data_IF_522887350237
#
_entry.id   IF_522887350237
#
_cell.length_a   1.000
_cell.length_b   1.000
_cell.length_c   1.000
_cell.angle_alpha   90.00
_cell.angle_beta   90.00
_cell.angle_gamma   90.00
#
_symmetry.space_group_name_H-M   'P 1'
#
loop_
_entity.id
_entity.type
_entity.pdbx_description
1 polymer ?
#
# COMPACT_ATOMS: atom_id res chain seq x y z
N UNK A 1 0.96 11.11 0.66
CA UNK A 1 0.62 10.80 -0.73
C UNK A 1 0.39 12.32 -1.71
N UNK A 2 -0.65 12.42 -1.00
CA UNK A 2 -1.39 13.53 -2.25
C UNK A 2 -0.70 14.57 -2.18
N UNK A 3 -0.20 15.18 -0.94
CA UNK A 3 0.85 16.61 -0.74
C UNK A 3 1.57 17.07 -1.79
N UNK A 4 2.43 15.35 -2.32
CA UNK A 4 4.00 15.50 -2.83
C UNK A 4 3.28 15.38 -4.24
N UNK A 5 2.15 15.31 -4.85
CA UNK A 5 1.42 15.58 -6.04
C UNK A 5 2.58 17.23 -7.04
N UNK A 6 2.01 17.89 -5.64
CA UNK A 6 1.95 19.40 -6.39
C UNK A 6 3.29 19.56 -7.21
N UNK A 7 4.38 18.83 -6.49
CA UNK A 7 5.31 18.92 -7.38
C UNK A 7 5.66 18.68 -8.81
N UNK A 8 4.91 17.94 -9.52
CA UNK A 8 4.89 16.99 -10.27
C UNK A 8 3.59 17.90 -11.61
N UNK A 9 3.58 17.67 -13.41
CA UNK A 9 2.61 18.33 -14.00
C UNK A 9 1.45 17.83 -14.16
N UNK A 10 0.29 17.92 -14.27
CA UNK A 10 -0.79 17.47 -14.69
C UNK A 10 -0.46 16.37 -16.00
N UNK A 11 0.77 16.67 -16.57
CA UNK A 11 0.44 15.76 -17.84
C UNK A 11 1.82 14.70 -17.28
N UNK A 12 2.14 14.20 -16.54
CA UNK A 12 2.63 13.24 -16.04
C UNK A 12 1.97 11.98 -16.04
N UNK A 13 2.32 11.13 -16.75
CA UNK A 13 1.80 9.97 -16.93
C UNK A 13 1.96 8.93 -15.39
N UNK A 14 1.09 8.14 -14.68
CA UNK A 14 1.31 7.81 -13.46
C UNK A 14 0.69 6.05 -14.20
N UNK A 15 1.72 5.32 -13.10
CA UNK A 15 1.34 3.59 -13.26
C UNK A 15 1.13 3.24 -12.10
N UNK A 16 0.00 2.54 -11.47
CA UNK A 16 -0.37 1.95 -10.39
C UNK A 16 -0.89 0.54 -10.39
N UNK A 17 -0.36 -0.41 -9.66
CA UNK A 17 -0.77 -1.85 -9.36
C UNK A 17 -2.50 -1.76 -9.54
N UNK A 18 -3.06 -2.91 -9.90
CA UNK A 18 -4.56 -3.31 -9.87
C UNK A 18 -4.44 -4.78 -9.44
N UNK A 19 -4.75 -4.84 -8.12
CA UNK A 19 -5.62 -4.00 -7.38
C UNK A 19 -4.40 -2.97 -6.35
N UNK A 20 -5.09 -1.53 -6.17
CA UNK A 20 -3.97 -0.84 -5.62
C UNK A 20 -5.06 -0.34 -4.46
N UNK A 21 -4.01 0.49 -3.06
CA UNK A 21 -4.77 1.46 -2.25
C UNK A 21 -5.61 2.45 -3.53
N UNK A 22 -6.74 2.74 -2.84
CA UNK A 22 -7.63 3.70 -3.87
C UNK A 22 -7.14 5.18 -3.70
N UNK A 23 -6.31 5.83 -2.53
CA UNK A 23 -5.62 7.02 -2.45
C UNK A 23 -4.95 7.49 -3.36
N UNK A 24 -3.85 6.67 -4.24
CA UNK A 24 -3.26 6.42 -5.29
C UNK A 24 -3.66 7.19 -6.33
N UNK A 25 -4.94 6.40 -7.03
CA UNK A 25 -6.14 6.64 -7.81
C UNK A 25 -6.43 8.06 -7.67
N UNK A 26 -7.17 8.42 -6.70
CA UNK A 26 -7.99 9.37 -6.40
C UNK A 26 -6.95 11.20 -5.87
N UNK A 27 -5.72 10.61 -5.24
CA UNK A 27 -4.77 11.45 -5.61
C UNK A 27 -4.95 12.06 -6.89
N UNK A 28 -4.16 11.36 -7.69
CA UNK A 28 -3.81 11.66 -8.89
C UNK A 28 -5.23 12.22 -9.84
N UNK A 29 -6.82 12.05 -9.32
CA UNK A 29 -7.90 12.62 -10.09
C UNK A 29 -8.03 13.80 -9.90
N UNK A 30 -7.85 14.16 -8.40
CA UNK A 30 -7.75 15.58 -7.88
C UNK A 30 -6.48 16.27 -8.47
N UNK A 31 -5.45 15.93 -8.83
CA UNK A 31 -4.28 16.52 -9.42
C UNK A 31 -4.49 16.36 -10.99
N UNK A 32 -5.75 16.16 -11.61
CA UNK A 32 -6.17 16.80 -12.71
C UNK A 32 -5.51 15.89 -13.69
N UNK A 33 -4.90 14.30 -13.38
CA UNK A 33 -3.69 13.62 -14.28
C UNK A 33 -4.19 12.21 -14.94
N UNK A 34 -5.33 12.27 -14.48
CA UNK A 34 -5.85 10.52 -14.99
C UNK A 34 -6.72 10.36 -15.96
N UNK A 35 -7.05 11.87 -16.78
CA UNK A 35 -7.56 12.15 -18.09
C UNK A 35 -9.35 11.34 -17.93
N UNK A 36 -9.64 11.52 -18.33
CA UNK A 36 -11.49 11.20 -18.67
C UNK A 36 -11.54 9.59 -18.23
N UNK A 37 -12.50 8.81 -17.60
CA UNK A 37 -12.96 7.78 -16.87
C UNK A 37 -13.98 7.66 -18.16
N UNK A 38 -13.80 6.17 -19.01
CA UNK A 38 -14.60 4.72 -19.61
C UNK A 38 -14.91 3.76 -19.01
N UNK A 39 -16.22 3.77 -18.93
CA UNK A 39 -16.44 2.62 -17.79
C UNK A 39 -15.59 2.19 -16.77
N UNK A 40 -15.66 3.28 -15.75
CA UNK A 40 -14.70 3.27 -14.27
C UNK A 40 -12.95 3.44 -14.88
N UNK A 41 -12.72 3.18 -16.00
CA UNK A 41 -10.93 3.36 -16.31
C UNK A 41 -10.67 4.17 -16.55
N UNK A 42 -9.78 4.96 -16.18
CA UNK A 42 -8.78 6.63 -16.57
C UNK A 42 -7.98 6.60 -17.77
N UNK A 43 -8.38 7.34 -18.72
CA UNK A 43 -7.55 6.70 -19.81
C UNK A 43 -5.85 7.11 -19.74
N UNK A 44 -5.62 8.17 -19.03
CA UNK A 44 -4.04 8.09 -18.84
C UNK A 44 -3.74 7.74 -17.51
N UNK A 45 -4.26 6.71 -16.83
CA UNK A 45 -3.40 5.82 -15.98
C UNK A 45 -2.75 4.78 -16.69
N UNK A 46 -1.63 4.30 -16.17
CA UNK A 46 -1.24 3.10 -16.70
C UNK A 46 -1.56 1.90 -15.13
N UNK A 47 -2.36 0.98 -15.89
CA UNK A 47 -2.58 -0.27 -14.53
C UNK A 47 -1.75 -1.20 -14.78
N UNK A 48 -1.13 -1.47 -14.05
CA UNK A 48 -0.22 -2.68 -13.63
C UNK A 48 -1.11 -3.82 -13.00
N UNK A 49 -0.85 -4.37 -13.59
CA UNK A 49 -2.25 -6.15 -13.05
C UNK A 49 -1.68 -6.86 -12.17
N UNK A 50 -2.14 -6.73 -10.66
CA UNK A 50 -1.29 -7.84 -9.65
C UNK A 50 -2.76 -9.02 -9.38
N UNK A 51 -2.33 -10.17 -9.42
CA UNK A 51 -2.83 -11.59 -9.41
C UNK A 51 -2.29 -12.50 -8.36
N UNK A 52 -2.91 -13.58 -8.70
CA UNK A 52 -2.26 -15.02 -7.69
C UNK A 52 -1.46 -15.61 -8.72
N UNK A 53 -1.16 -15.97 -10.23
CA UNK A 53 -0.56 -16.44 -11.42
C UNK A 53 0.99 -15.65 -11.32
N UNK A 54 0.69 -14.35 -11.06
CA UNK A 54 1.71 -13.19 -11.14
C UNK A 54 2.51 -12.88 -9.74
N UNK A 55 2.05 -14.17 -8.52
CA UNK A 55 2.72 -13.85 -7.21
C UNK A 55 2.09 -11.79 -6.86
N UNK A 56 1.25 -11.42 -7.18
CA UNK A 56 0.86 -10.14 -6.88
C UNK A 56 2.35 -9.18 -7.47
N UNK A 57 3.14 -9.24 -8.33
CA UNK A 57 4.29 -9.07 -8.54
C UNK A 57 3.90 -8.14 -9.62
N UNK A 58 4.00 -6.87 -10.04
CA UNK A 58 3.27 -6.40 -11.52
C UNK A 58 4.76 -6.20 -12.52
N UNK A 59 4.56 -6.53 -13.67
CA UNK A 59 5.29 -6.03 -14.56
C UNK A 59 5.59 -4.52 -15.07
N UNK A 60 6.61 -4.64 -15.60
CA UNK A 60 7.11 -3.13 -16.36
C UNK A 60 6.28 -2.58 -17.51
N UNK A 61 5.76 -1.82 -17.65
CA UNK A 61 5.12 -0.75 -18.16
C UNK A 61 5.46 -0.80 -19.59
N UNK A 62 4.97 -1.45 -20.75
CA UNK A 62 5.69 -1.26 -21.85
C UNK A 62 5.27 0.35 -22.64
N UNK A 63 4.83 1.32 -21.68
CA UNK A 63 4.68 2.76 -22.21
C UNK A 63 5.32 3.71 -21.52
N UNK A 64 5.14 5.03 -22.05
CA UNK A 64 5.95 5.91 -21.05
C UNK A 64 5.23 5.96 -19.44
N UNK A 65 5.94 6.30 -18.43
CA UNK A 65 5.50 6.15 -16.72
C UNK A 65 6.16 7.54 -16.77
N UNK A 66 5.89 8.67 -15.91
CA UNK A 66 6.86 9.63 -14.98
C UNK A 66 6.61 9.06 -13.63
N UNK A 67 5.28 8.41 -13.19
CA UNK A 67 5.25 8.39 -11.90
C UNK A 67 4.97 6.79 -11.78
N UNK A 68 5.60 5.92 -11.21
CA UNK A 68 5.21 4.37 -10.51
C UNK A 68 4.80 4.83 -9.13
N UNK A 69 3.87 4.23 -8.46
CA UNK A 69 3.59 3.75 -7.44
C UNK A 69 3.22 2.28 -6.69
N UNK A 70 4.18 2.23 -6.11
CA UNK A 70 4.59 0.75 -5.26
C UNK A 70 4.05 0.89 -3.31
N UNK A 71 3.27 0.06 -3.43
CA UNK A 71 3.15 -0.04 -1.92
C UNK A 71 3.73 -1.98 -1.73
N UNK A 72 4.97 -1.55 -0.53
CA UNK A 72 5.13 -3.09 -0.37
C UNK A 72 5.96 -2.60 1.17
N UNK A 73 4.75 -3.97 2.28
CA UNK A 73 3.60 -4.47 1.82
C UNK A 73 2.55 -4.07 1.47
N UNK A 74 1.73 -4.76 0.62
CA UNK A 74 0.69 -4.14 -0.19
C UNK A 74 -0.36 -4.05 0.48
N UNK A 75 -1.51 -3.30 0.34
CA UNK A 75 -2.72 -2.94 0.82
C UNK A 75 -3.43 -3.10 -0.81
N UNK A 76 -3.94 -3.71 -1.44
CA UNK A 76 -5.09 -4.73 0.04
C UNK A 76 -4.57 -6.30 -0.08
N UNK A 77 -3.53 -6.87 -0.87
CA UNK A 77 -2.82 -7.93 -1.20
C UNK A 77 -2.43 -8.59 0.22
N UNK A 78 -1.78 -7.63 1.06
CA UNK A 78 -1.33 -7.96 2.46
C UNK A 78 0.70 -8.90 1.66
N UNK A 79 0.83 -8.64 0.39
CA UNK A 79 2.26 -9.27 -0.47
C UNK A 79 3.42 -8.81 -0.27
N UNK A 80 4.06 -9.00 -0.44
CA UNK A 80 5.48 -8.23 -0.46
C UNK A 80 6.13 -8.44 -2.04
N UNK A 81 7.23 -7.26 -2.32
CA UNK A 81 7.64 -7.62 -3.41
C UNK A 81 9.23 -8.32 -3.05
N UNK A 82 9.68 -8.58 -3.51
CA UNK A 82 11.49 -9.15 -2.99
C UNK A 82 12.22 -8.17 -3.60
N UNK A 83 13.49 -8.36 -2.52
CA UNK A 83 14.43 -7.44 -2.73
C UNK A 83 15.22 -7.13 -4.20
N UNK A 84 15.44 -8.86 -4.78
CA UNK A 84 15.61 -8.47 -6.71
C UNK A 84 14.57 -8.01 -7.25
N UNK A 85 12.90 -7.88 -7.12
CA UNK A 85 12.19 -7.27 -7.72
C UNK A 85 12.30 -5.91 -7.74
N UNK A 86 12.42 -5.73 -6.58
CA UNK A 86 12.53 -3.85 -5.80
C UNK A 86 13.53 -3.33 -6.37
N UNK A 87 15.13 -4.42 -6.61
CA UNK A 87 16.02 -3.73 -7.84
C UNK A 87 15.61 -3.02 -8.56
N UNK A 88 15.07 -4.07 -9.68
CA UNK A 88 14.54 -4.32 -10.94
C UNK A 88 13.79 -3.36 -10.99
N UNK A 89 13.06 -2.67 -10.24
CA UNK A 89 12.42 -1.49 -10.45
C UNK A 89 13.05 0.20 -9.93
N UNK A 90 14.03 -0.27 -9.38
CA UNK A 90 14.56 0.83 -9.67
C UNK A 90 15.60 0.98 -10.77
N UNK A 91 16.46 0.28 -10.88
CA UNK A 91 17.25 -0.15 -12.72
C UNK A 91 16.12 0.15 -13.80
N UNK A 92 14.85 -0.19 -13.59
CA UNK A 92 13.92 0.56 -14.41
C UNK A 92 13.71 1.93 -14.22
N UNK A 93 13.29 2.44 -13.46
CA UNK A 93 13.18 3.61 -13.04
C UNK A 93 14.05 4.61 -13.34
N UNK A 94 15.53 4.34 -13.65
CA UNK A 94 16.57 5.24 -13.98
C UNK A 94 16.53 5.28 -15.61
N UNK A 95 16.48 3.78 -15.88
CA UNK A 95 16.37 3.70 -17.36
C UNK A 95 15.54 4.42 -17.89
N UNK A 96 13.92 4.80 -17.42
CA UNK A 96 12.71 5.06 -17.56
C UNK A 96 13.18 6.68 -17.22
N UNK A 97 13.74 7.16 -16.67
CA UNK A 97 14.05 8.60 -16.36
C UNK A 97 12.57 8.85 -15.61
N UNK A 98 11.59 7.93 -14.78
CA UNK A 98 10.17 7.57 -13.82
C UNK A 98 11.07 7.98 -12.60
N UNK A 99 10.12 8.05 -11.81
CA UNK A 99 10.14 8.71 -10.16
C UNK A 99 9.08 7.28 -9.47
N UNK A 100 9.96 6.56 -8.76
CA UNK A 100 8.99 5.41 -7.52
C UNK A 100 8.40 6.32 -6.63
N UNK A 101 7.26 6.20 -6.47
CA UNK A 101 6.39 6.73 -5.03
C UNK A 101 6.25 4.79 -4.24
N UNK A 102 7.62 5.03 -3.42
CA UNK A 102 7.31 4.14 -2.76
C UNK A 102 6.83 3.76 -1.40
N UNK A 103 5.75 2.76 -1.10
CA UNK A 103 4.74 3.34 0.06
C UNK A 103 4.97 2.33 0.91
N UNK A 104 5.59 2.67 1.79
CA UNK A 104 6.32 1.61 2.85
C UNK A 104 5.30 1.32 4.58
N UNK A 105 4.15 1.94 4.52
CA UNK A 105 3.42 2.01 5.54
C UNK A 105 3.23 0.72 6.81
N UNK A 106 3.77 -0.22 6.30
CA UNK A 106 3.43 -1.47 6.86
C UNK A 106 4.81 -2.32 6.89
N UNK A 107 5.60 -1.79 7.18
CA UNK A 107 7.14 -2.19 6.78
C UNK A 107 7.57 -2.72 8.04
N UNK A 108 6.60 -2.30 9.45
CA UNK A 108 6.36 -2.80 10.49
C UNK A 108 6.57 -4.58 10.91
N UNK A 109 5.40 -4.86 9.65
CA UNK A 109 4.67 -6.17 9.85
C UNK A 109 5.86 -7.42 9.35
N UNK A 110 7.15 -6.89 8.41
CA UNK A 110 7.76 -7.91 7.34
C UNK A 110 7.81 -8.24 8.62
N UNK A 111 8.80 -9.85 8.31
CA UNK A 111 9.16 -10.90 9.06
C UNK A 111 9.96 -11.53 7.12
N UNK A 112 9.85 -11.50 6.60
CA UNK A 112 10.14 -12.26 5.61
C UNK A 112 11.18 -11.80 5.05
N UNK A 113 13.06 -12.49 4.80
CA UNK A 113 13.99 -11.83 5.17
C UNK A 113 14.19 -11.85 3.41
N UNK A 114 13.52 -11.94 2.33
CA UNK A 114 13.62 -11.89 0.84
C UNK A 114 12.67 -10.15 0.76
N UNK A 115 12.99 -9.83 1.62
CA UNK A 115 12.09 -8.09 1.08
C UNK A 115 13.13 -7.01 2.12
N UNK A 116 12.79 -6.11 1.57
CA UNK A 116 13.30 -4.33 2.20
C UNK A 116 12.33 -3.72 3.44
N UNK A 117 12.64 -3.33 4.35
CA UNK A 117 12.18 -2.13 5.03
C UNK A 117 12.10 -0.91 4.49
N UNK A 118 13.16 -0.74 3.94
CA UNK A 118 12.95 0.56 3.11
C UNK A 118 13.55 0.65 1.79
N UNK A 119 13.05 1.04 0.77
CA UNK A 119 13.30 0.94 -0.77
C UNK A 119 14.95 1.51 -0.36
N UNK A 120 15.60 2.23 0.73
CA UNK A 120 17.00 2.86 0.10
C UNK A 120 17.58 1.84 0.73
N UNK A 121 17.41 0.33 1.06
CA UNK A 121 18.27 -0.83 1.20
C UNK A 121 18.68 -1.23 -0.18
N UNK A 122 18.08 -0.85 -1.34
CA UNK A 122 18.32 -0.80 -2.82
C UNK A 122 19.48 0.11 -3.58
N UNK A 123 20.27 0.01 -3.89
CA UNK A 123 21.31 0.58 -4.49
C UNK A 123 20.60 1.19 -5.90
N UNK A 124 20.73 2.89 -5.23
CA UNK A 124 20.65 3.57 -6.74
C UNK A 124 18.67 4.31 -6.32
N UNK A 125 18.32 3.72 -5.14
CA UNK A 125 17.30 4.32 -4.72
C UNK A 125 17.09 5.46 -4.39
N UNK A 126 18.27 5.97 -3.73
CA UNK A 126 17.94 7.80 -3.49
C UNK A 126 18.39 8.53 -4.21
N UNK A 127 18.44 8.26 -5.86
CA UNK A 127 18.15 8.81 -7.10
C UNK A 127 16.84 8.84 -8.01
N UNK A 128 15.82 8.23 -7.51
CA UNK A 128 14.70 7.85 -8.17
C UNK A 128 13.37 7.79 -7.32
N UNK A 129 13.72 7.02 -6.06
CA UNK A 129 12.72 6.79 -5.04
C UNK A 129 12.32 7.97 -4.07
N UNK A 130 11.23 8.28 -3.71
CA UNK A 130 10.38 9.03 -2.39
C UNK A 130 9.83 7.87 -1.98
N UNK A 131 10.24 7.73 -0.67
CA UNK A 131 9.51 6.69 0.15
C UNK A 131 8.16 7.90 1.51
N UNK A 132 7.16 6.99 1.46
CA UNK A 132 6.49 7.45 2.34
C UNK A 132 6.51 6.36 3.64
N UNK A 133 6.47 6.90 4.76
CA UNK A 133 6.17 6.12 6.22
C UNK A 133 4.84 6.69 6.22
N UNK A 134 4.35 5.52 7.68
CA UNK A 134 3.22 6.10 8.55
C UNK A 134 3.25 5.40 10.38
N UNK A 135 3.17 6.10 11.12
CA UNK A 135 2.82 5.89 12.59
C UNK A 135 1.91 5.32 12.73
N UNK A 136 0.65 5.57 11.77
CA UNK A 136 -0.78 4.64 11.39
C UNK A 136 -1.08 3.22 11.68
N UNK A 137 -0.14 2.73 11.29
CA UNK A 137 -0.08 1.14 11.24
C UNK A 137 1.06 0.81 12.08
N UNK A 138 2.32 1.47 12.06
CA UNK A 138 3.38 0.89 13.12
C UNK A 138 3.51 1.05 14.98
N UNK A 139 2.58 2.49 14.88
CA UNK A 139 2.05 2.63 16.55
C UNK A 139 0.93 2.64 16.95
N UNK A 140 -0.42 2.56 15.79
CA UNK A 140 -1.60 2.64 16.25
C UNK A 140 -2.00 4.65 16.42
N UNK A 141 -0.65 5.25 15.64
CA UNK A 141 -1.76 6.91 15.61
C UNK A 141 -2.11 6.95 14.46
N UNK A 142 -3.57 5.87 13.75
CA UNK A 142 -4.13 6.74 12.75
C UNK A 142 -5.26 8.04 12.95
N UNK A 143 -5.62 7.98 14.50
CA UNK A 143 -5.81 9.23 14.57
C UNK A 143 -5.61 10.59 15.16
N UNK A 144 -3.75 10.23 14.86
CA UNK A 144 -3.45 11.50 15.44
C UNK A 144 -2.41 11.77 14.16
N UNK A 145 -2.78 11.05 12.66
CA UNK A 145 -2.32 11.67 11.31
C UNK A 145 -1.01 12.14 11.25
N UNK A 146 -0.17 11.15 11.99
CA UNK A 146 1.41 11.37 11.84
C UNK A 146 2.18 10.44 10.61
N UNK A 147 2.54 11.24 9.66
CA UNK A 147 3.11 10.29 8.96
C UNK A 147 4.46 11.39 8.15
N UNK A 148 5.66 10.62 7.63
CA UNK A 148 6.59 10.78 6.86
C UNK A 148 7.09 10.59 5.69
N UNK A 149 7.48 12.11 4.37
CA UNK A 149 8.08 11.22 3.59
C UNK A 149 9.43 12.03 3.49
N UNK A 150 10.59 10.63 3.05
CA UNK A 150 11.59 10.94 2.13
C UNK A 150 12.19 11.34 1.36
N UNK A 151 12.48 11.80 0.78
CA UNK A 151 12.85 13.22 -0.24
C UNK A 151 14.10 12.89 -0.30
N UNK A 152 15.18 12.12 -1.01
CA UNK A 152 16.57 12.42 -1.06
C UNK A 152 16.82 13.34 -1.83
N UNK A 153 18.32 13.95 -1.14
CA UNK A 153 18.79 14.75 -2.43
C UNK A 153 18.93 15.31 -3.64
N UNK A 154 19.51 13.46 -4.17
CA UNK A 154 19.97 13.15 -5.19
C UNK A 154 18.55 12.87 -6.11
N UNK A 155 17.48 12.94 -5.54
CA UNK A 155 16.60 12.53 -6.39
C UNK A 155 16.18 13.89 -7.52
N UNK A 156 15.90 13.63 -8.81
CA UNK A 156 15.62 14.96 -9.60
C UNK A 156 14.31 14.85 -10.23
N UNK A 157 13.90 15.35 -10.66
CA UNK A 157 12.88 15.18 -12.05
C UNK A 157 13.19 16.38 -13.17
N UNK A 158 12.38 15.86 -14.30
CA UNK A 158 12.79 16.76 -15.20
C UNK A 158 11.77 17.65 -15.89
N UNK A 159 11.55 18.33 -16.02
CA UNK A 159 10.88 19.75 -16.64
C UNK A 159 10.49 19.83 -17.88
N UNK A 160 9.16 20.58 -18.73
CA UNK A 160 8.85 20.40 -19.69
C UNK A 160 10.15 20.77 -20.72
N UNK A 161 11.49 21.28 -20.17
CA UNK A 161 12.34 21.67 -21.33
C UNK A 161 12.92 20.68 -21.30
N UNK A 162 13.24 19.67 -20.73
CA UNK A 162 14.02 18.40 -20.18
C UNK A 162 15.07 19.03 -19.46
N UNK A 163 14.88 19.96 -18.77
CA UNK A 163 16.10 20.34 -17.45
C UNK A 163 15.55 19.50 -16.42
N UNK A 164 17.01 18.98 -15.76
CA UNK A 164 16.77 18.47 -14.21
C UNK A 164 16.83 19.68 -13.63
N UNK A 165 15.71 19.60 -12.27
CA UNK A 165 15.50 19.98 -11.17
C UNK A 165 15.29 19.11 -9.94
N UNK A 166 15.90 19.40 -8.64
CA UNK A 166 16.27 18.34 -7.30
C UNK A 166 14.66 18.80 -6.96
N UNK A 167 14.29 17.81 -6.11
CA UNK A 167 13.00 17.32 -5.84
C UNK A 167 12.82 17.96 -4.20
N UNK A 168 13.85 17.85 -3.19
CA UNK A 168 13.78 18.01 -2.60
C UNK A 168 13.78 19.19 -2.05
N UNK A 169 14.53 20.47 -2.53
CA UNK A 169 14.24 22.07 -2.11
C UNK A 169 13.00 22.17 -2.32
N UNK A 170 12.27 21.78 -3.44
CA UNK A 170 10.82 22.10 -3.88
C UNK A 170 9.67 21.47 -2.79
N UNK A 171 10.20 19.85 -2.17
CA UNK A 171 9.41 19.56 -1.36
C UNK A 171 9.56 20.29 -0.05
N UNK A 172 10.70 21.15 0.56
CA UNK A 172 11.16 21.44 1.39
C UNK A 172 10.31 23.08 1.51
N UNK A 173 10.34 23.38 0.36
CA UNK A 173 9.47 24.84 0.21
C UNK A 173 8.19 24.64 0.37
N UNK A 174 7.55 23.55 -0.11
CA UNK A 174 5.88 23.43 -0.39
C UNK A 174 5.51 22.78 0.98
N UNK A 175 6.20 22.07 1.89
CA UNK A 175 5.84 21.70 3.46
C UNK A 175 5.83 22.43 4.33
N UNK A 176 7.20 23.88 4.02
CA UNK A 176 7.04 24.88 4.81
C UNK A 176 6.15 25.68 4.58
N UNK A 177 5.37 25.90 3.28
CA UNK A 177 4.52 26.89 2.74
C UNK A 177 2.87 26.76 3.07
N UNK A 178 2.81 25.19 2.88
CA UNK A 178 1.56 25.04 3.14
C UNK A 178 1.10 23.97 4.10
N UNK A 179 1.75 23.36 5.33
CA UNK A 179 2.12 22.22 5.82
C UNK A 179 2.45 22.81 7.11
N UNK A 180 3.73 23.08 7.24
CA UNK A 180 4.69 22.95 8.56
C UNK A 180 4.76 22.31 9.33
N UNK A 181 4.01 20.86 9.09
CA UNK A 181 4.54 19.70 9.64
C UNK A 181 2.75 19.72 10.55
N UNK A 182 3.01 18.14 11.53
CA UNK A 182 2.27 17.62 12.45
C UNK A 182 1.88 18.56 13.63
N UNK A 183 1.29 18.65 14.53
CA UNK A 183 1.19 19.30 15.96
C UNK A 183 2.61 18.96 16.47
N UNK A 184 3.29 19.63 17.31
CA UNK A 184 4.48 19.55 18.08
C UNK A 184 4.24 18.40 19.07
N UNK A 185 3.17 18.70 19.94
CA UNK A 185 3.08 16.73 20.90
C UNK A 185 2.80 15.75 19.74
N UNK A 186 2.24 15.61 18.68
CA UNK A 186 2.42 14.39 17.85
C UNK A 186 3.61 13.84 17.82
N UNK A 187 4.56 15.23 17.37
CA UNK A 187 6.01 15.00 16.54
C UNK A 187 6.48 13.88 18.14
N UNK A 188 6.38 14.62 18.86
CA UNK A 188 7.21 14.06 20.51
C UNK A 188 6.78 12.44 20.75
N UNK A 189 5.16 12.30 20.56
CA UNK A 189 4.81 11.17 20.71
C UNK A 189 5.60 10.39 19.64
N UNK A 190 5.38 10.38 18.46
CA UNK A 190 6.39 9.92 17.38
C UNK A 190 7.60 9.50 17.53
N UNK A 191 8.55 10.69 18.12
CA UNK A 191 9.62 10.28 19.02
C UNK A 191 9.71 9.40 19.68
N UNK A 192 9.27 9.06 20.70
CA UNK A 192 8.95 8.54 21.90
C UNK A 192 8.98 6.59 20.95
N UNK A 193 8.15 6.48 19.89
CA UNK A 193 8.04 5.00 18.94
C UNK A 193 9.52 4.54 18.92
N UNK A 194 10.53 5.56 19.06
CA UNK A 194 11.97 5.26 18.94
C UNK A 194 13.02 4.56 20.08
N UNK A 195 12.21 4.85 21.02
CA UNK A 195 12.95 4.67 21.83
C UNK A 195 13.03 3.19 22.60
N UNK A 196 13.57 2.56 23.18
CA UNK A 196 13.67 1.44 23.82
C UNK A 196 12.14 0.64 23.96
N UNK A 197 11.54 1.25 25.18
CA UNK A 197 10.44 0.85 25.49
C UNK A 197 9.09 1.05 24.56
N UNK A 198 9.27 2.56 23.60
CA UNK A 198 8.53 2.35 22.39
C UNK A 198 8.49 1.05 21.58
N UNK A 199 9.58 1.01 21.38
CA UNK A 199 9.80 -0.28 20.06
C UNK A 199 9.78 -1.72 21.00
N UNK A 200 9.46 -1.96 22.34
CA UNK A 200 8.98 -3.06 23.17
C UNK A 200 7.66 -2.90 22.88
N UNK A 201 6.78 -2.02 22.90
CA UNK A 201 5.18 -1.43 22.88
C UNK A 201 5.20 -2.07 21.54
N UNK A 202 5.65 -1.50 20.58
CA UNK A 202 5.51 -1.23 19.13
C UNK A 202 5.32 -2.97 18.42
N UNK A 203 6.41 -3.43 18.63
CA UNK A 203 7.00 -5.00 19.10
C UNK A 203 5.77 -5.45 19.24
N UNK A 204 4.92 -5.19 20.46
CA UNK A 204 3.88 -6.15 21.01
C UNK A 204 2.86 -6.29 20.12
N UNK A 205 2.84 -5.07 20.09
CA UNK A 205 0.82 -4.84 19.29
C UNK A 205 1.10 -5.39 17.71
N UNK A 206 2.69 -5.00 17.09
CA UNK A 206 2.44 -5.95 15.40
C UNK A 206 1.92 -7.44 15.99
N UNK A 207 2.92 -8.38 16.92
CA UNK A 207 3.02 -9.69 17.15
C UNK A 207 1.27 -9.53 17.77
N UNK A 208 0.93 -8.87 18.03
CA UNK A 208 -0.35 -9.11 18.48
C UNK A 208 -1.40 -8.92 17.07
N UNK A 209 -1.21 -8.21 16.38
CA UNK A 209 -2.09 -8.26 14.94
C UNK A 209 -1.73 -9.22 14.05
N UNK A 210 -0.12 -9.36 14.03
CA UNK A 210 0.34 -10.98 13.13
C UNK A 210 -0.72 -12.09 13.73
N UNK A 211 -0.65 -11.96 14.90
CA UNK A 211 -1.04 -13.15 15.30
C UNK A 211 -3.07 -13.53 14.93
N UNK A 212 -3.67 -11.87 14.52
CA UNK A 212 -4.63 -12.52 14.43
C UNK A 212 -4.91 -12.31 13.01
N UNK A 213 -4.05 -11.94 12.02
CA UNK A 213 -3.79 -12.66 10.69
C UNK A 213 -3.53 -13.88 10.48
N UNK A 214 -2.85 -14.28 11.58
CA UNK A 214 -2.80 -16.18 11.02
C UNK A 214 -3.64 -16.63 11.82
N UNK A 215 -4.63 -16.68 12.67
CA UNK A 215 -5.76 -16.88 13.02
C UNK A 215 -6.83 -16.89 12.16
N UNK A 216 -7.13 -15.81 11.27
CA UNK A 216 -7.75 -15.36 9.96
C UNK A 216 -7.55 -16.46 8.71
N UNK A 217 -6.42 -16.69 8.72
CA UNK A 217 -5.62 -17.36 7.09
C UNK A 217 -5.70 -18.56 8.00
N UNK A 218 -5.24 -19.06 8.73
CA UNK A 218 -5.42 -21.02 9.22
C UNK A 218 -6.93 -20.99 9.25
N UNK A 219 -7.70 -20.22 9.51
CA UNK A 219 -9.30 -20.78 9.86
C UNK A 219 -10.07 -20.67 8.80
N UNK A 220 -9.63 -20.04 7.51
CA UNK A 220 -10.17 -19.91 5.83
C UNK A 220 -9.67 -20.84 5.55
N UNK A 221 -8.09 -21.41 5.79
CA UNK A 221 -7.49 -22.22 4.64
C UNK A 221 -8.18 -23.75 5.03
N UNK A 222 -8.80 -23.71 6.54
CA UNK A 222 -9.22 -25.00 7.26
C UNK A 222 -10.20 -25.72 6.77
N UNK A 223 -11.17 -24.62 5.98
CA UNK A 223 -12.22 -24.64 4.99
C UNK A 223 -12.37 -24.71 3.67
N UNK A 224 -11.01 -24.91 3.37
CA UNK A 224 -11.44 -25.15 1.72
C UNK A 224 -10.87 -23.25 1.29
N UNK A 225 -11.18 -22.43 1.51
CA UNK A 225 -10.41 -20.94 1.11
C UNK A 225 -9.44 -20.86 0.70
N UNK A 226 -9.07 -20.38 -0.47
CA UNK A 226 -8.05 -19.77 -0.59
C UNK A 226 -7.45 -18.14 -0.30
N UNK A 227 -6.49 -18.20 0.72
CA UNK A 227 -6.01 -16.66 1.03
C UNK A 227 -4.53 -16.53 0.47
N UNK A 228 -4.60 -15.06 0.79
CA UNK A 228 -3.09 -14.50 0.12
C UNK A 228 -2.52 -13.45 1.35
N UNK A 229 -1.65 -13.27 1.47
CA UNK A 229 -1.52 -12.25 2.80
C UNK A 229 -1.60 -12.28 3.65
N UNK A 230 -1.38 -11.80 5.21
CA UNK A 230 -1.41 -11.88 6.67
C UNK A 230 -0.09 -12.90 6.82
N UNK A 231 0.84 -12.62 6.12
CA UNK A 231 1.91 -12.62 6.77
C UNK A 231 3.29 -11.81 7.51
N UNK A 232 3.09 -10.64 6.09
CA UNK A 232 3.73 -9.45 6.29
C UNK A 232 3.18 -8.26 5.99
N UNK A 233 1.98 -8.18 6.68
CA UNK A 233 0.88 -7.16 6.53
C UNK A 233 -0.20 -7.52 7.07
N UNK A 234 -1.23 -6.81 7.84
CA UNK A 234 -2.18 -6.87 8.59
C UNK A 234 -3.48 -7.48 7.36
N UNK A 235 -3.25 -7.68 6.39
CA UNK A 235 -4.67 -7.70 5.39
C UNK A 235 -4.22 -9.29 5.01
N UNK A 236 -5.22 -9.87 4.64
CA UNK A 236 -5.87 -11.08 4.26
C UNK A 236 -7.07 -10.63 3.02
N UNK A 237 -5.83 -11.38 1.93
CA UNK A 237 -6.95 -10.95 0.75
C UNK A 237 -7.56 -12.56 0.17
N UNK A 238 -8.55 -12.21 0.22
CA UNK A 238 -9.42 -13.30 0.55
C UNK A 238 -9.68 -13.81 -1.03
N UNK A 239 -9.69 -14.80 -1.66
CA UNK A 239 -10.08 -15.38 -2.90
C UNK A 239 -12.10 -15.91 -2.81
N UNK A 240 -12.79 -15.37 -3.77
CA UNK A 240 -14.43 -15.55 -3.59
C UNK A 240 -14.15 -17.35 -4.15
N UNK A 241 -15.12 -17.92 -3.29
CA UNK A 241 -15.58 -19.19 -3.42
C UNK A 241 -16.00 -19.55 -5.21
N UNK A 242 -15.86 -20.47 -5.89
CA UNK A 242 -16.62 -20.57 -7.18
C UNK A 242 -16.19 -18.91 -8.00
N UNK A 243 -17.37 -19.15 -8.59
CA UNK A 243 -17.33 -17.99 -9.38
C UNK A 243 -18.41 -16.52 -8.58
N UNK A 244 -18.18 -16.40 -7.44
CA UNK A 244 -18.97 -15.12 -6.99
C UNK A 244 -17.91 -14.02 -6.76
N UNK A 245 -18.94 -12.55 -7.28
CA UNK A 245 -18.28 -11.30 -7.29
C UNK A 245 -17.94 -10.79 -5.75
N UNK A 246 -17.23 -10.35 -5.66
CA UNK A 246 -16.32 -9.37 -4.39
C UNK A 246 -17.99 -8.97 -3.84
N UNK A 247 -19.08 -8.62 -4.08
CA UNK A 247 -19.91 -8.25 -3.66
C UNK A 247 -21.01 -9.10 -3.06
N UNK A 248 -21.04 -10.21 -3.82
CA UNK A 248 -21.87 -11.86 -3.57
C UNK A 248 -21.25 -12.15 -2.47
N UNK A 249 -20.03 -12.43 -2.09
CA UNK A 249 -19.53 -12.50 -0.89
C UNK A 249 -19.38 -11.81 0.81
N UNK A 250 -19.13 -10.25 0.12
CA UNK A 250 -19.45 -9.45 0.90
C UNK A 250 -20.75 -9.65 1.69
N UNK A 251 -21.88 -9.74 1.04
CA UNK A 251 -23.30 -9.45 1.15
C UNK A 251 -23.60 -10.91 2.11
N UNK A 252 -22.98 -11.88 1.72
CA UNK A 252 -23.41 -13.36 2.32
C UNK A 252 -22.03 -12.91 4.25
N UNK A 253 -21.25 -12.54 3.94
CA UNK A 253 -20.35 -12.26 5.27
C UNK A 253 -21.57 -11.35 6.03
N UNK A 254 -22.24 -10.53 5.44
CA UNK A 254 -22.50 -9.20 6.51
C UNK A 254 -24.25 -9.28 6.71
N UNK A 255 -24.89 -10.21 5.89
CA UNK A 255 -26.10 -11.09 6.04
C UNK A 255 -26.61 -12.20 7.39
N UNK A 256 -25.49 -12.95 6.84
CA UNK A 256 -25.53 -14.27 7.38
C UNK A 256 -24.74 -14.29 8.43
N UNK A 257 -23.63 -14.04 8.98
CA UNK A 257 -22.77 -13.81 9.96
C UNK A 257 -22.24 -12.89 10.34
N UNK A 258 -22.56 -11.62 10.26
CA UNK A 258 -22.26 -10.39 10.90
C UNK A 258 -20.68 -9.84 10.23
N UNK A 259 -20.12 -9.82 9.26
CA UNK A 259 -19.04 -9.93 9.57
C UNK A 259 -18.61 -8.68 7.97
N UNK A 260 -18.39 -7.08 8.27
CA UNK A 260 -18.06 -6.38 7.97
C UNK A 260 -16.53 -6.65 6.93
N UNK A 261 -16.27 -6.84 5.67
CA UNK A 261 -15.33 -6.87 4.72
C UNK A 261 -15.46 -5.81 3.94
N UNK A 262 -13.93 -5.92 2.98
CA UNK A 262 -13.95 -4.68 1.91
C UNK A 262 -14.04 -5.67 0.66
N UNK A 263 -15.17 -5.29 -0.47
CA UNK A 263 -15.20 -5.63 -1.71
C UNK A 263 -13.90 -5.47 -2.68
N UNK A 264 -13.20 -6.61 -3.13
CA UNK A 264 -12.01 -6.68 -3.88
C UNK A 264 -11.56 -5.34 -5.14
N UNK A 265 -13.19 -5.64 -5.50
CA UNK A 265 -13.52 -4.76 -6.74
C UNK A 265 -13.75 -3.03 -6.35
N UNK A 266 -13.40 -2.47 -5.14
CA UNK A 266 -13.13 -1.40 -4.46
C UNK A 266 -12.05 -0.87 -4.46
N UNK A 267 -10.94 -1.82 -4.76
CA UNK A 267 -9.42 -1.44 -5.04
C UNK A 267 -8.69 -1.91 -6.78
N UNK A 268 -9.92 -2.07 -7.57
CA UNK A 268 -9.51 -2.09 -8.34
C UNK A 268 -10.24 -3.36 -9.27
N UNK A 269 -10.46 -3.34 -11.03
CA UNK A 269 -10.70 -4.32 -11.70
C UNK A 269 -10.32 -5.55 -11.49
N UNK A 270 -9.13 -5.66 -11.68
CA UNK A 270 -8.12 -6.85 -10.69
C UNK A 270 -8.29 -7.35 -9.42
N UNK A 271 -9.11 -6.46 -8.71
CA UNK A 271 -9.60 -7.12 -7.27
C UNK A 271 -10.83 -7.62 -7.18
N UNK A 272 -11.91 -7.34 -8.64
CA UNK A 272 -12.74 -8.30 -8.90
C UNK A 272 -12.93 -10.20 -7.83
N UNK A 273 -13.45 -10.55 -7.65
CA UNK A 273 -13.51 -12.31 -7.17
C UNK A 273 -12.35 -12.10 -5.88
N UNK A 274 -12.21 -11.07 -5.18
CA UNK A 274 -11.55 -11.51 -4.12
C UNK A 274 -12.14 -10.53 -3.10
N UNK A 275 -11.83 -10.19 -1.39
CA UNK A 275 -12.51 -9.83 -0.64
C UNK A 275 -10.76 -9.12 0.33
N UNK A 276 -10.47 -8.50 0.89
CA UNK A 276 -9.98 -7.69 2.02
C UNK A 276 -10.42 -7.85 3.23
N UNK A 277 -9.66 -8.84 3.91
CA UNK A 277 -10.42 -8.54 5.64
C UNK A 277 -8.73 -8.27 6.26
N UNK A 278 -8.99 -7.78 7.14
CA UNK A 278 -7.89 -7.12 8.51
C UNK A 278 -8.34 -7.59 9.70
N UNK A 279 -6.89 -7.52 10.42
CA UNK A 279 -6.37 -8.36 11.56
C UNK A 279 -6.01 -6.85 12.54
N UNK A 280 -6.81 -5.86 12.05
CA UNK A 280 -6.85 -4.68 13.05
C UNK A 280 -7.90 -5.16 14.15
N UNK A 281 -8.64 -5.89 14.33
CA UNK A 281 -9.16 -6.39 15.39
C UNK A 281 -9.06 -6.78 16.76
N UNK A 282 -10.31 -6.87 17.88
CA UNK A 282 -9.28 -7.60 19.14
C UNK A 282 -9.21 -9.11 18.77
N UNK A 283 -8.99 -9.82 19.64
CA UNK A 283 -8.27 -11.11 19.52
C UNK A 283 -10.14 -12.09 19.78
N UNK A 284 -10.20 -11.53 20.80
CA UNK A 284 -11.85 -12.28 20.65
C UNK A 284 -12.73 -12.13 19.48
N UNK A 285 -12.67 -10.49 18.81
CA UNK A 285 -13.82 -10.78 17.32
C UNK A 285 -13.09 -11.30 16.87
N UNK A 286 -12.14 -11.33 16.63
CA UNK A 286 -10.85 -11.69 15.12
C UNK A 286 -11.48 -13.72 15.43
N UNK A 287 -11.55 -13.91 16.55
CA UNK A 287 -11.42 -15.90 17.05
C UNK A 287 -13.26 -16.17 16.43
N UNK A 288 -14.14 -15.27 17.22
CA UNK A 288 -15.82 -15.37 16.61
C UNK A 288 -15.76 -14.97 15.08
N UNK A 289 -14.72 -14.27 14.47
CA UNK A 289 -15.88 -13.87 13.24
C UNK A 289 -14.85 -15.05 12.06
N UNK A 290 -13.93 -15.86 12.42
CA UNK A 290 -13.73 -17.10 11.51
C UNK A 290 -14.35 -18.05 12.06
N UNK A 291 -15.18 -18.17 13.46
CA UNK A 291 -15.72 -19.65 14.03
C UNK A 291 -16.80 -19.21 13.08
N UNK A 292 -18.12 -18.77 12.74
CA UNK A 292 -18.61 -17.67 11.99
C UNK A 292 -18.72 -18.24 10.93
N UNK A 293 -17.35 -18.00 10.26
CA UNK A 293 -17.20 -17.84 8.50
C UNK A 293 -17.47 -19.66 8.14
N UNK A 294 -16.79 -20.13 9.24
CA UNK A 294 -16.67 -21.78 9.86
C UNK A 294 -18.39 -22.02 9.34
N UNK A 295 -19.13 -21.57 10.00
CA UNK A 295 -20.85 -22.35 9.38
C UNK A 295 -21.34 -22.35 8.19
N UNK A 296 -20.76 -21.36 7.67
CA UNK A 296 -21.03 -21.10 6.15
C UNK A 296 -20.80 -22.59 5.03
N UNK A 297 -21.52 -22.54 4.19
CA UNK A 297 -21.64 -23.39 3.15
C UNK A 297 -21.33 -22.66 1.83
N UNK A 298 -20.09 -22.99 1.21
CA UNK A 298 -19.73 -22.14 -0.29
C UNK A 298 -19.60 -23.17 -0.98
#
# INVERSE_FOLDING_TARGET
VGNIQELFSEDNIIAITDPVYPVYLDSNVMGGRTGEAVDGIFQKVVYLPTYAENNFSPEFPSERVDIVYLCSPNNPTGTVLSRARLAEWIKWCKDNDAILMFDSAYEAFISTEDTVKSIYEIEGAREVAIEFRSFSKTAGFTGTRCAYAVVPKEVTGKTKSGERQPLNPMWNRRQCTKFNGVPYIIQRGAEAVYTKEGREQTRANIAYYKENARIIKEGLESIGLTVYGGVDAPYIWLKTPGNMTSWELFDILLEQVQIVSTPGSGFGPHGEGYLRLTAFGSRENTIRAVERIKTLKF
#
